data_IF_130531085145
#
_entry.id   IF_130531085145
#
_cell.length_a   1.000
_cell.length_b   1.000
_cell.length_c   1.000
_cell.angle_alpha   90.00
_cell.angle_beta   90.00
_cell.angle_gamma   90.00
#
_symmetry.space_group_name_H-M   'P 1'
#
loop_
_entity.id
_entity.type
_entity.pdbx_description
1 polymer ?
#
# COMPACT_ATOMS: atom_id res chain seq x y z
N UNK A 1 4.68 -15.80 -0.27
CA UNK A 1 3.26 -15.30 -0.60
C UNK A 1 3.75 -13.88 -1.25
N UNK A 2 4.41 -13.07 -0.72
CA UNK A 2 5.05 -12.02 -1.57
C UNK A 2 6.34 -11.98 -2.63
N UNK A 3 7.17 -12.45 -1.70
CA UNK A 3 8.87 -12.50 -2.36
C UNK A 3 8.52 -14.08 -3.19
N UNK A 4 8.05 -14.84 -2.89
CA UNK A 4 8.01 -16.28 -2.95
C UNK A 4 6.62 -16.52 -3.58
N UNK A 5 6.05 -17.37 -4.57
CA UNK A 5 4.94 -17.79 -4.82
C UNK A 5 4.15 -19.39 -3.57
N UNK A 6 3.04 -19.04 -3.59
CA UNK A 6 2.38 -19.72 -2.88
C UNK A 6 1.43 -20.73 -3.55
N UNK A 7 1.80 -22.25 -3.41
CA UNK A 7 0.01 -22.75 -4.03
C UNK A 7 -0.87 -23.57 -2.89
N UNK A 8 -2.31 -23.19 -4.05
CA UNK A 8 -3.52 -23.67 -3.30
C UNK A 8 -4.12 -24.63 -4.05
N UNK A 9 -4.08 -25.61 -2.72
CA UNK A 9 -4.88 -27.43 -3.84
C UNK A 9 -6.61 -27.15 -2.86
N UNK A 10 -7.26 -26.84 -3.88
CA UNK A 10 -8.50 -26.57 -3.93
C UNK A 10 -9.51 -28.26 -3.77
N UNK A 11 -10.67 -27.63 -3.20
CA UNK A 11 -11.71 -29.09 -3.26
C UNK A 11 -13.14 -28.51 -3.83
N UNK A 12 -13.90 -29.03 -4.11
CA UNK A 12 -14.96 -28.86 -4.43
C UNK A 12 -15.64 -28.04 -3.01
N UNK A 13 -16.23 -26.57 -3.27
CA UNK A 13 -16.47 -25.63 -2.41
C UNK A 13 -15.26 -25.12 -1.62
N UNK A 14 -14.40 -25.49 -1.61
CA UNK A 14 -12.92 -24.84 -0.99
C UNK A 14 -13.05 -22.92 -1.35
N UNK A 15 -13.16 -22.49 -0.61
CA UNK A 15 -13.24 -20.69 -0.78
C UNK A 15 -12.06 -19.92 -0.35
N UNK A 16 -12.28 -18.75 -0.41
CA UNK A 16 -11.23 -17.90 -0.19
C UNK A 16 -12.48 -16.73 0.13
N UNK A 17 -12.68 -16.01 1.40
CA UNK A 17 -13.34 -15.08 1.94
C UNK A 17 -13.11 -13.48 1.18
N UNK A 18 -14.02 -12.43 1.18
CA UNK A 18 -13.87 -11.36 0.89
C UNK A 18 -12.53 -10.45 1.57
N UNK A 19 -11.77 -10.18 0.91
CA UNK A 19 -10.44 -9.35 1.19
C UNK A 19 -9.84 -8.52 -0.23
N UNK A 20 -8.81 -7.65 0.53
CA UNK A 20 -8.08 -7.14 0.06
C UNK A 20 -6.41 -7.67 0.41
N UNK A 21 -5.50 -8.04 -0.18
CA UNK A 21 -3.56 -8.33 -0.54
C UNK A 21 -3.61 -6.99 0.33
N UNK A 22 -2.75 -7.64 1.26
CA UNK A 22 -1.89 -7.32 2.47
C UNK A 22 -1.00 -6.17 1.63
N UNK A 23 -1.28 -4.75 2.39
CA UNK A 23 -0.35 -3.35 1.99
C UNK A 23 -0.84 -2.85 0.59
N UNK A 24 -2.45 -3.40 0.03
CA UNK A 24 -2.96 -2.95 -1.18
C UNK A 24 -2.11 -3.79 -2.25
N UNK A 25 -1.29 -4.46 -2.23
CA UNK A 25 -0.66 -5.65 -3.25
C UNK A 25 -0.95 -5.39 -4.39
N UNK A 26 -0.75 -5.69 -5.81
CA UNK A 26 -1.21 -6.61 -6.73
C UNK A 26 -1.20 -8.15 -6.50
N UNK A 27 -2.27 -8.59 -6.78
CA UNK A 27 -2.11 -10.15 -6.85
C UNK A 27 -2.45 -11.21 -8.25
N UNK A 28 -1.16 -11.99 -9.03
CA UNK A 28 -1.58 -12.71 -9.34
C UNK A 28 -1.40 -14.15 -8.94
N UNK A 29 -2.45 -14.67 -9.79
CA UNK A 29 -3.21 -16.17 -9.33
C UNK A 29 -2.93 -17.17 -11.22
N UNK A 30 -2.55 -18.11 -10.99
CA UNK A 30 -1.83 -18.97 -12.30
C UNK A 30 -2.67 -20.66 -11.65
N UNK A 31 -3.35 -20.89 -12.81
CA UNK A 31 -4.42 -22.22 -12.44
C UNK A 31 -3.50 -23.36 -13.36
N UNK A 32 -3.14 -24.12 -12.45
CA UNK A 32 -2.17 -25.00 -13.62
C UNK A 32 -3.55 -26.14 -13.57
N UNK A 33 -3.93 -26.75 -13.21
CA UNK A 33 -4.73 -28.06 -13.61
C UNK A 33 -6.03 -28.03 -12.71
N UNK A 34 -7.31 -28.91 -13.09
CA UNK A 34 -8.18 -29.64 -12.36
C UNK A 34 -9.68 -28.65 -12.58
N UNK A 35 -10.73 -28.75 -12.01
CA UNK A 35 -11.81 -27.68 -12.27
C UNK A 35 -11.39 -26.80 -11.95
N UNK A 36 -12.72 -25.65 -12.56
CA UNK A 36 -12.58 -24.25 -12.44
C UNK A 36 -12.63 -23.94 -11.09
N UNK A 37 -12.33 -21.92 -10.98
CA UNK A 37 -12.24 -21.40 -9.86
C UNK A 37 -12.89 -20.24 -10.25
N UNK A 38 -14.09 -20.21 -9.44
CA UNK A 38 -15.08 -18.99 -9.48
C UNK A 38 -14.20 -17.56 -8.80
N UNK A 39 -13.93 -16.26 -8.67
CA UNK A 39 -14.11 -15.27 -8.76
C UNK A 39 -14.39 -13.96 -8.49
N UNK A 40 -14.92 -13.43 -7.78
CA UNK A 40 -15.67 -12.06 -7.40
C UNK A 40 -15.05 -10.98 -6.96
N UNK A 41 -15.15 -10.09 -7.79
CA UNK A 41 -14.23 -8.70 -7.74
C UNK A 41 -14.86 -7.28 -7.37
N UNK A 42 -14.32 -6.54 -6.65
CA UNK A 42 -15.14 -4.90 -6.78
C UNK A 42 -13.43 -3.97 -6.61
N UNK A 43 -13.79 -3.17 -7.70
CA UNK A 43 -13.09 -2.29 -8.35
C UNK A 43 -12.22 -1.52 -7.22
N UNK A 44 -11.10 -1.15 -6.97
CA UNK A 44 -10.42 -0.51 -5.89
C UNK A 44 -10.83 0.85 -5.39
N UNK A 45 -11.55 1.78 -6.51
CA UNK A 45 -12.54 3.42 -6.57
C UNK A 45 -13.76 2.60 -5.69
N UNK A 46 -14.46 1.22 -5.80
CA UNK A 46 -15.64 1.30 -4.98
C UNK A 46 -15.05 0.69 -3.85
N UNK A 47 -14.35 0.40 -3.08
CA UNK A 47 -13.37 -0.35 -1.82
C UNK A 47 -14.12 0.16 -1.14
N UNK A 48 -14.48 1.68 -1.04
CA UNK A 48 -15.27 2.31 0.78
C UNK A 48 -16.44 2.23 0.58
N UNK A 49 -17.33 2.33 -0.83
CA UNK A 49 -18.49 1.77 -0.97
C UNK A 49 -19.06 0.36 -0.30
N UNK A 50 -17.97 -0.94 -0.80
CA UNK A 50 -17.75 -2.24 -0.89
C UNK A 50 -18.19 -2.26 1.29
N UNK A 51 -17.10 -1.31 1.80
CA UNK A 51 -16.89 -1.20 3.20
C UNK A 51 -18.32 -1.29 3.99
N UNK A 52 -18.82 0.16 3.76
CA UNK A 52 -20.04 0.35 4.03
C UNK A 52 -21.30 -0.33 4.06
N UNK A 53 -21.45 -1.04 2.83
CA UNK A 53 -22.36 -2.29 2.64
C UNK A 53 -22.30 -3.18 3.61
N UNK A 54 -20.78 -3.64 3.44
CA UNK A 54 -20.41 -4.38 4.68
C UNK A 54 -20.72 -4.24 6.03
N UNK A 55 -20.19 -3.23 6.68
CA UNK A 55 -20.63 -2.63 8.06
C UNK A 55 -21.60 -2.80 8.21
N UNK A 56 -22.57 -2.38 6.73
CA UNK A 56 -24.73 -2.03 7.57
C UNK A 56 -25.14 -3.69 7.45
N UNK A 57 -24.69 -3.88 6.44
CA UNK A 57 -25.84 -5.25 6.25
C UNK A 57 -25.10 -6.71 6.40
N UNK A 58 -24.12 -6.24 6.67
CA UNK A 58 -22.97 -8.11 6.88
C UNK A 58 -22.75 -8.09 8.57
N UNK A 59 -22.26 -7.10 9.36
CA UNK A 59 -21.94 -7.23 11.01
C UNK A 59 -22.58 -6.26 11.34
N UNK A 60 -23.34 -5.50 10.60
CA UNK A 60 -24.70 -4.74 11.39
C UNK A 60 -24.05 -3.38 12.37
N UNK A 61 -24.65 -2.91 12.11
CA UNK A 61 -24.41 -1.01 12.81
C UNK A 61 -23.37 -1.14 14.16
N UNK A 62 -23.43 -2.27 15.28
CA UNK A 62 -23.36 -2.70 16.57
C UNK A 62 -21.90 -2.56 16.26
N UNK A 63 -20.94 -3.52 15.32
CA UNK A 63 -19.74 -3.67 15.16
C UNK A 63 -19.18 -2.14 14.37
N UNK A 64 -19.98 -1.25 14.02
CA UNK A 64 -19.16 0.06 13.26
C UNK A 64 -18.99 0.61 14.61
N UNK A 65 -20.19 0.82 15.24
CA UNK A 65 -19.50 1.47 16.57
C UNK A 65 -18.14 1.28 17.47
N UNK A 66 -18.22 -0.40 17.63
CA UNK A 66 -16.84 -0.48 18.11
C UNK A 66 -15.18 -0.06 17.73
N UNK A 67 -15.46 -0.42 16.18
CA UNK A 67 -14.20 -0.29 15.33
C UNK A 67 -13.82 0.56 14.63
N UNK A 68 -14.78 1.77 14.44
CA UNK A 68 -15.02 3.07 13.84
C UNK A 68 -14.69 3.01 12.90
N UNK A 69 -14.14 3.86 11.87
CA UNK A 69 -13.98 3.92 10.88
C UNK A 69 -13.08 3.28 9.97
N UNK A 70 -12.55 2.48 10.36
CA UNK A 70 -11.79 0.96 9.43
C UNK A 70 -12.19 -0.31 10.03
N UNK A 71 -13.59 -0.45 10.82
CA UNK A 71 -14.15 -1.55 11.31
C UNK A 71 -14.35 -2.65 10.15
N UNK A 72 -15.04 -2.33 9.00
CA UNK A 72 -15.11 -3.29 7.74
C UNK A 72 -13.78 -3.98 7.49
N UNK A 73 -12.62 -3.13 7.32
CA UNK A 73 -11.57 -4.19 6.80
C UNK A 73 -10.41 -4.26 8.18
N UNK A 74 -10.94 -3.68 9.38
CA UNK A 74 -10.31 -4.77 10.38
C UNK A 74 -10.28 -6.42 10.82
N UNK A 75 -11.85 -6.50 10.25
CA UNK A 75 -13.12 -7.47 10.30
C UNK A 75 -12.24 -8.41 8.95
N UNK A 76 -12.35 -7.82 7.87
CA UNK A 76 -12.41 -8.65 6.34
C UNK A 76 -10.29 -8.94 6.42
N UNK A 77 -9.87 -8.27 7.37
CA UNK A 77 -8.44 -8.56 6.89
C UNK A 77 -7.76 -10.16 7.71
N UNK A 78 -9.09 -10.40 8.24
CA UNK A 78 -9.01 -12.31 8.99
C UNK A 78 -9.25 -13.56 7.41
N UNK A 79 -9.96 -12.92 6.39
CA UNK A 79 -9.97 -13.31 5.94
C UNK A 79 -11.17 -14.35 5.73
N UNK A 80 -12.63 -13.88 6.79
CA UNK A 80 -12.83 -15.40 7.36
C UNK A 80 -14.63 -15.18 6.97
N UNK A 81 -14.57 -13.98 6.25
CA UNK A 81 -16.48 -13.04 6.06
C UNK A 81 -16.95 -13.83 4.79
N UNK A 82 -17.81 -14.78 4.32
CA UNK A 82 -18.00 -15.02 2.40
C UNK A 82 -19.65 -14.55 2.76
N UNK A 83 -19.84 -13.82 2.17
CA UNK A 83 -21.47 -13.60 1.88
C UNK A 83 -22.07 -13.04 0.45
N UNK A 84 -23.17 -13.59 -0.34
CA UNK A 84 -22.94 -13.87 -1.72
C UNK A 84 -23.08 -12.10 -2.12
N UNK A 85 -22.23 -12.25 -3.37
CA UNK A 85 -22.16 -10.76 -3.75
C UNK A 85 -23.27 -9.95 -4.23
N UNK A 86 -24.58 -11.10 -4.25
CA UNK A 86 -25.89 -10.18 -4.36
C UNK A 86 -26.06 -8.61 -3.42
N UNK A 87 -25.34 -9.10 -2.23
CA UNK A 87 -25.63 -8.19 -1.15
C UNK A 87 -25.07 -6.53 -1.35
N UNK A 88 -23.69 -6.98 -2.23
CA UNK A 88 -23.20 -5.42 -2.94
C UNK A 88 -24.06 -5.14 -4.52
N UNK A 89 -24.41 -5.73 -4.97
CA UNK A 89 -25.00 -5.10 -6.38
C UNK A 89 -26.39 -4.85 -5.77
N UNK A 90 -26.81 -5.12 -4.82
CA UNK A 90 -28.32 -4.48 -5.05
C UNK A 90 -28.53 -3.29 -4.02
N UNK A 91 -26.84 -3.32 -3.15
CA UNK A 91 -26.72 -1.30 -3.05
C UNK A 91 -25.62 -0.90 -3.79
N UNK A 92 -25.90 -0.76 -5.41
CA UNK A 92 -25.38 -0.04 -6.33
C UNK A 92 -23.26 -0.40 -6.16
N UNK A 93 -23.43 -1.52 -5.51
CA UNK A 93 -21.41 -1.85 -5.49
C UNK A 93 -21.29 -2.24 -6.47
N UNK A 94 -20.27 -2.30 -7.48
CA UNK A 94 -20.11 -3.03 -8.88
C UNK A 94 -19.63 -4.03 -8.91
N UNK A 95 -19.84 -5.49 -9.32
CA UNK A 95 -18.91 -6.09 -9.11
C UNK A 95 -18.94 -7.25 -9.78
N UNK A 96 -18.07 -7.78 -10.59
CA UNK A 96 -17.78 -8.44 -11.58
C UNK A 96 -17.07 -10.00 -11.22
N UNK A 97 -17.51 -11.05 -11.95
CA UNK A 97 -17.11 -12.22 -11.93
C UNK A 97 -16.42 -12.71 -13.01
N UNK A 98 -15.05 -13.57 -12.74
CA UNK A 98 -14.31 -14.54 -13.40
C UNK A 98 -14.67 -15.54 -13.05
N UNK A 99 -14.59 -16.99 -14.48
CA UNK A 99 -14.33 -18.07 -14.24
C UNK A 99 -13.08 -18.53 -14.98
N UNK A 100 -12.13 -19.37 -13.52
CA UNK A 100 -10.78 -19.49 -14.04
C UNK A 100 -10.51 -20.47 -15.27
N UNK A 101 -9.88 -20.80 -15.41
CA UNK A 101 -9.78 -22.08 -15.79
C UNK A 101 -8.24 -22.40 -16.11
N UNK A 102 -8.15 -23.81 -16.07
CA UNK A 102 -6.34 -24.23 -16.18
C UNK A 102 -5.93 -23.57 -17.15
N UNK A 103 -4.33 -23.03 -17.16
CA UNK A 103 -3.76 -22.28 -18.25
C UNK A 103 -4.24 -21.09 -17.92
N UNK A 104 -4.66 -20.15 -16.86
CA UNK A 104 -5.08 -18.78 -17.08
C UNK A 104 -4.45 -18.16 -15.55
N UNK A 105 -4.15 -16.62 -16.31
CA UNK A 105 -4.18 -16.12 -14.96
C UNK A 105 -5.39 -15.12 -14.71
N UNK A 106 -5.48 -15.02 -12.97
CA UNK A 106 -5.66 -14.47 -12.65
C UNK A 106 -4.89 -12.77 -12.08
N UNK A 107 -5.10 -11.72 -12.03
CA UNK A 107 -4.92 -10.15 -11.56
C UNK A 107 -6.17 -9.61 -10.52
N UNK A 108 -5.33 -9.51 -9.47
CA UNK A 108 -6.20 -9.07 -8.22
C UNK A 108 -5.18 -7.47 -8.71
N UNK A 109 -5.99 -6.09 -8.78
CA UNK A 109 -5.35 -4.87 -8.85
C UNK A 109 -5.59 -4.21 -7.14
N UNK A 110 -4.55 -3.63 -6.94
CA UNK A 110 -4.47 -2.83 -5.32
C UNK A 110 -5.73 -2.08 -4.72
N UNK A 111 -6.25 -2.50 -3.59
CA UNK A 111 -7.38 -2.34 -2.97
C UNK A 111 -8.65 -2.47 -3.50
N UNK A 112 -8.42 -3.84 -4.68
CA UNK A 112 -9.96 -4.71 -4.97
C UNK A 112 -10.54 -5.85 -4.30
N UNK A 113 -11.16 -5.75 -4.03
CA UNK A 113 -12.07 -6.36 -2.75
C UNK A 113 -12.00 -7.75 -3.58
N UNK A 114 -11.89 -9.35 -2.92
CA UNK A 114 -12.06 -10.26 -4.13
C UNK A 114 -12.83 -11.11 -3.28
N UNK A 115 -13.24 -12.38 -3.64
CA UNK A 115 -13.67 -13.59 -3.21
C UNK A 115 -14.08 -14.62 -3.94
N UNK A 116 -13.95 -15.75 -3.62
CA UNK A 116 -14.53 -16.87 -4.44
C UNK A 116 -14.53 -18.43 -3.89
N UNK A 117 -14.61 -19.14 -4.79
CA UNK A 117 -14.36 -20.50 -4.74
C UNK A 117 -14.81 -21.57 -5.82
N UNK A 118 -13.72 -22.71 -5.34
CA UNK A 118 -13.43 -23.60 -6.23
C UNK A 118 -14.57 -25.01 -6.56
N UNK A 119 -14.64 -25.41 -7.75
CA UNK A 119 -16.09 -26.06 -8.62
C UNK A 119 -15.28 -27.86 -8.75
N UNK A 120 -14.37 -27.94 -7.65
CA UNK A 120 -13.61 -29.49 -7.74
C UNK A 120 -12.33 -29.22 -7.19
N UNK A 121 -11.57 -30.46 -7.44
CA UNK A 121 -10.00 -30.80 -7.09
C UNK A 121 -9.80 -29.56 -8.21
N UNK A 122 -8.84 -29.07 -7.75
CA UNK A 122 -7.78 -27.77 -9.07
C UNK A 122 -6.40 -27.28 -8.02
N UNK A 123 -5.48 -26.71 -8.46
CA UNK A 123 -4.24 -26.46 -8.32
C UNK A 123 -4.08 -25.33 -8.93
N UNK A 124 -3.57 -24.47 -7.77
CA UNK A 124 -3.02 -22.83 -8.42
C UNK A 124 -1.91 -22.19 -7.76
N UNK A 125 -1.14 -21.40 -8.66
CA UNK A 125 -0.46 -20.65 -7.43
C UNK A 125 -0.59 -19.11 -7.97
N UNK A 126 -0.27 -18.31 -6.51
CA UNK A 126 0.04 -17.23 -6.10
C UNK A 126 0.84 -16.34 -5.84
N UNK A 127 1.13 -15.14 -6.24
CA UNK A 127 2.11 -14.34 -5.86
C UNK A 127 1.28 -12.60 -5.77
N UNK A 128 1.59 -12.06 -4.67
CA UNK A 128 1.74 -10.86 -4.75
C UNK A 128 2.72 -9.71 -4.89
N UNK A 129 2.67 -8.91 -5.93
CA UNK A 129 3.74 -7.73 -6.14
C UNK A 129 3.37 -6.49 -6.33
N UNK A 130 4.37 -5.73 -6.33
CA UNK A 130 4.18 -3.94 -6.62
C UNK A 130 4.55 -3.60 -7.84
N UNK A 131 4.31 -2.64 -8.33
CA UNK A 131 4.25 -1.67 -9.36
C UNK A 131 4.50 -0.24 -9.21
N UNK A 132 5.39 0.39 -9.81
CA UNK A 132 5.64 2.01 -9.47
C UNK A 132 4.36 3.09 -9.46
N UNK A 133 2.66 2.50 -9.83
CA UNK A 133 2.07 2.96 -8.83
C UNK A 133 1.53 2.52 -8.07
N UNK A 134 1.87 1.29 -7.65
CA UNK A 134 1.06 1.08 -6.12
C UNK A 134 1.75 1.76 -5.11
N UNK A 135 2.77 2.99 -5.44
CA UNK A 135 3.71 3.89 -3.95
C UNK A 135 2.27 4.16 -3.23
N UNK A 136 1.19 5.07 -3.92
CA UNK A 136 0.17 5.62 -3.52
C UNK A 136 -1.18 4.46 -2.55
N UNK A 137 -1.31 3.67 -2.97
CA UNK A 137 -1.99 2.28 -2.45
C UNK A 137 -1.36 1.82 -0.95
N UNK A 138 0.08 1.80 -1.72
CA UNK A 138 0.96 1.24 -0.33
C UNK A 138 0.85 2.46 0.45
N UNK A 139 0.65 3.92 0.72
CA UNK A 139 1.11 4.61 1.49
C UNK A 139 -0.32 4.82 2.26
N UNK A 140 -1.45 4.47 1.79
CA UNK A 140 -2.67 4.65 2.29
C UNK A 140 -2.98 3.48 3.10
N UNK A 141 -2.55 2.29 2.31
CA UNK A 141 -2.37 0.90 3.40
C UNK A 141 -1.79 0.94 4.99
N UNK A 142 -0.68 1.36 4.61
CA UNK A 142 0.19 2.17 5.60
C UNK A 142 -0.22 2.67 7.20
N UNK A 143 -1.43 3.93 6.39
CA UNK A 143 -2.01 4.75 7.15
C UNK A 143 -3.04 4.12 7.85
N UNK A 144 -3.76 3.35 7.61
CA UNK A 144 -4.80 2.52 8.02
C UNK A 144 -3.86 1.45 8.97
N UNK A 145 -3.26 0.74 8.61
CA UNK A 145 -2.32 -0.52 9.61
C UNK A 145 -1.85 0.45 10.96
N UNK A 146 -1.52 1.90 10.61
CA UNK A 146 -1.34 2.95 11.38
C UNK A 146 -2.43 3.39 12.56
N UNK A 147 -3.65 3.22 11.95
CA UNK A 147 -4.83 3.50 13.01
C UNK A 147 -5.00 2.26 13.90
N UNK A 148 -5.32 1.14 13.39
CA UNK A 148 -5.94 -0.22 13.48
C UNK A 148 -4.34 -0.44 14.78
N UNK A 149 -3.25 0.04 14.48
CA UNK A 149 -2.22 -0.57 15.44
C UNK A 149 -1.59 -1.99 15.20
N UNK A 150 -1.73 -2.08 13.88
CA UNK A 150 -1.08 -3.64 13.15
C UNK A 150 0.40 -3.03 12.61
N UNK A 151 0.53 -4.19 13.08
CA UNK A 151 2.58 -4.17 12.29
C UNK A 151 2.42 -4.08 10.40
N UNK A 152 3.03 -3.25 10.10
CA UNK A 152 3.10 -3.67 8.87
C UNK A 152 4.04 -4.35 8.22
N UNK A 153 3.62 -5.43 7.06
CA UNK A 153 4.38 -6.06 6.42
C UNK A 153 5.61 -5.74 5.38
N UNK A 154 5.75 -4.84 5.04
CA UNK A 154 6.26 -4.18 3.91
C UNK A 154 6.86 -2.44 4.21
N UNK A 155 8.40 -2.35 4.47
CA UNK A 155 9.27 -1.12 5.00
C UNK A 155 8.83 -0.55 3.34
N UNK A 156 7.77 0.59 3.78
CA UNK A 156 7.36 1.46 2.66
C UNK A 156 8.30 2.57 1.99
N UNK A 157 8.26 3.21 3.44
CA UNK A 157 9.36 4.35 3.27
C UNK A 157 10.82 3.81 2.60
N UNK A 158 11.00 2.81 2.65
CA UNK A 158 12.53 2.55 2.54
C UNK A 158 12.40 1.84 1.12
N UNK A 159 11.17 1.27 0.49
CA UNK A 159 11.30 0.87 -1.05
C UNK A 159 10.87 2.31 -2.05
N UNK A 160 10.42 2.89 -1.36
CA UNK A 160 10.20 4.26 -1.86
C UNK A 160 11.46 4.93 -1.86
N UNK A 161 12.26 5.26 -0.92
CA UNK A 161 13.52 5.78 -1.29
C UNK A 161 14.50 5.15 -2.27
N UNK A 162 14.47 3.61 -1.88
CA UNK A 162 15.59 3.16 -2.70
C UNK A 162 15.09 3.07 -4.40
N UNK A 163 13.73 3.21 -4.73
CA UNK A 163 13.26 2.88 -5.82
C UNK A 163 13.49 4.57 -6.66
N UNK A 164 13.06 5.77 -5.88
CA UNK A 164 13.13 7.07 -6.44
C UNK A 164 14.78 7.15 -6.52
N UNK A 165 15.67 6.67 -5.52
CA UNK A 165 17.39 7.15 -5.75
C UNK A 165 17.67 5.96 -7.32
N UNK A 166 17.38 5.12 -7.30
CA UNK A 166 17.82 4.29 -8.34
C UNK A 166 17.06 4.79 -9.49
N UNK A 167 15.70 5.57 -9.59
CA UNK A 167 15.36 6.28 -11.19
C UNK A 167 16.19 7.37 -10.96
N UNK A 168 16.70 8.45 -10.29
CA UNK A 168 17.32 9.22 -10.29
C UNK A 168 18.82 9.03 -10.74
N UNK A 169 19.77 7.89 -10.32
CA UNK A 169 20.52 7.40 -10.84
C UNK A 169 20.62 7.04 -12.65
N UNK A 170 19.37 6.45 -12.97
CA UNK A 170 19.05 6.09 -14.34
C UNK A 170 19.11 7.44 -14.87
N UNK A 171 19.63 7.30 -15.90
CA UNK A 171 19.73 8.82 -16.65
C UNK A 171 18.22 8.53 -17.63
N UNK A 172 17.58 7.94 -17.38
CA UNK A 172 16.52 7.26 -18.11
C UNK A 172 15.38 7.84 -18.65
N UNK A 173 14.56 8.31 -19.42
CA UNK A 173 14.04 9.47 -20.26
C UNK A 173 12.65 9.92 -19.38
N UNK A 174 12.40 11.20 -18.92
CA UNK A 174 12.10 11.94 -18.07
C UNK A 174 10.56 11.89 -18.73
N UNK A 175 9.99 10.69 -19.42
CA UNK A 175 8.10 11.06 -20.17
C UNK A 175 7.36 10.04 -19.55
N UNK A 176 7.60 9.02 -18.91
CA UNK A 176 6.52 8.52 -18.46
C UNK A 176 5.63 8.79 -17.48
N UNK A 177 4.40 9.09 -17.27
CA UNK A 177 3.44 9.43 -16.23
C UNK A 177 3.31 7.97 -15.35
N UNK A 178 3.60 6.96 -15.83
CA UNK A 178 3.63 6.16 -14.75
C UNK A 178 4.58 6.08 -13.51
N UNK A 179 5.76 7.04 -13.68
CA UNK A 179 6.75 7.37 -12.76
C UNK A 179 6.29 8.62 -11.43
N UNK A 180 5.02 9.39 -12.28
CA UNK A 180 4.54 10.29 -11.37
C UNK A 180 4.13 10.03 -9.80
N UNK A 181 3.46 8.89 -10.00
CA UNK A 181 2.85 8.57 -8.34
C UNK A 181 4.02 8.37 -7.46
N UNK A 182 4.92 7.90 -8.14
CA UNK A 182 5.95 7.45 -7.06
C UNK A 182 6.66 8.77 -7.06
N UNK A 183 7.14 10.06 -7.64
CA UNK A 183 8.07 10.74 -7.26
C UNK A 183 7.41 11.89 -6.32
N UNK A 184 5.71 12.29 -6.64
CA UNK A 184 5.14 12.49 -5.78
C UNK A 184 5.29 12.33 -4.33
N UNK A 185 5.07 10.68 -4.11
CA UNK A 185 5.24 10.34 -3.22
C UNK A 185 6.59 10.72 -2.40
N UNK A 186 7.48 10.61 -3.09
CA UNK A 186 9.21 10.58 -2.04
C UNK A 186 9.09 11.95 -1.88
N UNK A 187 8.53 13.03 -3.08
CA UNK A 187 8.80 14.39 -2.30
C UNK A 187 8.29 14.74 -1.25
N UNK A 188 6.57 14.42 -1.14
CA UNK A 188 5.81 14.31 0.00
C UNK A 188 6.58 14.10 0.90
N UNK A 189 6.94 13.15 1.24
CA UNK A 189 8.12 12.32 2.46
C UNK A 189 8.96 13.39 2.77
N UNK A 190 9.95 13.46 1.60
CA UNK A 190 11.02 13.98 2.28
C UNK A 190 10.79 15.82 2.31
N UNK A 191 9.40 16.29 2.31
CA UNK A 191 9.06 17.52 2.94
C UNK A 191 8.41 17.53 4.26
N UNK A 192 7.92 16.12 4.58
CA UNK A 192 7.29 15.98 5.69
C UNK A 192 8.51 15.88 6.79
N UNK A 193 9.45 15.36 6.58
CA UNK A 193 10.88 15.24 6.98
C UNK A 193 11.44 16.64 7.17
N UNK A 194 12.22 17.24 6.15
CA UNK A 194 12.30 18.57 6.72
C UNK A 194 11.61 19.29 6.94
N UNK A 195 10.04 19.62 7.38
CA UNK A 195 9.48 20.23 8.29
C UNK A 195 10.06 19.43 9.42
N UNK A 196 9.12 18.35 9.86
CA UNK A 196 9.77 17.74 11.23
C UNK A 196 11.28 17.84 11.75
N UNK A 197 11.94 17.68 10.58
CA UNK A 197 13.27 18.28 11.10
C UNK A 197 13.86 19.73 11.61
N UNK A 198 12.65 20.89 10.60
CA UNK A 198 13.17 21.90 10.94
C UNK A 198 12.16 22.36 12.42
N UNK A 199 11.07 22.05 12.60
CA UNK A 199 10.54 21.76 14.17
C UNK A 199 11.36 21.50 15.33
N UNK A 200 11.92 20.47 15.15
CA UNK A 200 12.92 19.82 16.09
C UNK A 200 13.65 20.82 16.57
N UNK A 201 14.87 21.63 15.70
CA UNK A 201 15.16 22.57 15.43
C UNK A 201 14.90 23.14 16.46
N UNK A 202 13.75 24.14 16.32
CA UNK A 202 13.17 25.50 17.23
C UNK A 202 13.23 24.92 18.57
N UNK A 203 13.03 23.63 18.51
CA UNK A 203 12.61 23.03 20.09
C UNK A 203 13.87 22.62 20.69
N UNK A 204 15.43 23.25 20.01
CA UNK A 204 16.89 22.76 20.75
C UNK A 204 16.72 20.90 20.92
N UNK A 205 15.71 20.53 20.38
CA UNK A 205 16.09 18.77 20.34
C UNK A 205 17.71 18.33 19.39
N UNK A 206 18.47 17.57 20.38
CA UNK A 206 19.39 16.98 19.45
C UNK A 206 19.14 16.04 17.99
N UNK A 207 19.43 16.61 17.03
CA UNK A 207 19.37 16.00 15.99
C UNK A 207 20.54 15.18 16.04
N UNK A 208 20.78 14.01 15.45
CA UNK A 208 22.36 13.13 14.82
C UNK A 208 21.81 12.50 13.32
N UNK A 209 23.36 12.47 12.59
CA UNK A 209 23.66 11.34 11.52
C UNK A 209 23.24 10.40 12.50
N UNK A 210 22.76 9.19 12.05
CA UNK A 210 22.80 7.49 12.52
C UNK A 210 23.43 7.00 11.68
N UNK A 211 24.60 7.29 11.51
CA UNK A 211 25.59 6.78 10.78
C UNK A 211 26.05 4.86 11.55
N UNK A 212 25.27 4.30 10.99
CA UNK A 212 25.17 2.68 10.86
C UNK A 212 24.22 2.16 10.89
N UNK A 213 22.84 2.77 11.08
CA UNK A 213 21.10 1.98 11.04
C UNK A 213 21.27 1.91 9.41
N UNK A 214 21.43 1.16 8.93
CA UNK A 214 20.64 0.62 7.40
C UNK A 214 19.34 0.06 7.32
N UNK A 215 19.13 -0.32 8.97
CA UNK A 215 17.95 -0.81 9.01
C UNK A 215 16.05 0.12 9.76
N UNK A 216 15.22 -0.46 8.74
CA UNK A 216 13.93 -0.11 9.23
C UNK A 216 13.83 -0.17 11.12
N UNK A 217 13.29 1.34 11.36
CA UNK A 217 13.22 1.25 12.74
C UNK A 217 11.76 1.09 12.77
N UNK A 218 10.96 0.30 14.06
CA UNK A 218 9.50 0.00 13.82
C UNK A 218 9.46 0.67 14.89
N UNK A 219 8.43 1.58 15.15
CA UNK A 219 8.00 2.18 15.78
C UNK A 219 6.70 2.32 16.85
N UNK A 220 7.29 1.94 18.11
CA UNK A 220 6.76 1.26 19.33
C UNK A 220 5.15 1.56 19.90
N UNK A 221 4.68 2.67 19.59
CA UNK A 221 3.45 3.03 19.78
C UNK A 221 2.68 2.74 18.38
N UNK A 222 2.62 3.09 17.13
CA UNK A 222 2.10 3.08 15.68
C UNK A 222 2.18 1.67 15.11
N UNK A 223 3.26 0.74 15.53
CA UNK A 223 3.74 0.03 14.68
C UNK A 223 4.12 0.22 13.28
N UNK A 224 4.47 1.24 12.98
CA UNK A 224 5.11 2.11 11.52
C UNK A 224 6.33 1.85 11.54
N UNK A 225 7.11 1.07 10.21
CA UNK A 225 8.64 1.34 9.54
C UNK A 225 8.97 2.54 9.55
N UNK A 226 9.72 2.95 9.82
CA UNK A 226 10.51 4.20 10.30
C UNK A 226 11.69 4.08 9.19
N UNK A 227 12.21 4.65 8.30
CA UNK A 227 13.25 4.67 6.81
C UNK A 227 14.35 5.91 7.10
N UNK A 228 13.31 7.17 7.00
CA UNK A 228 14.22 8.32 6.48
C UNK A 228 14.47 9.03 7.95
N UNK A 229 13.67 9.14 9.26
CA UNK A 229 14.03 9.55 10.10
C UNK A 229 12.81 8.45 11.41
N UNK A 230 13.86 8.80 12.26
CA UNK A 230 12.56 8.11 13.83
C UNK A 230 13.02 8.89 14.97
N UNK A 231 12.85 9.23 15.88
CA UNK A 231 13.14 9.34 17.25
C UNK A 231 12.98 8.08 18.46
N UNK A 232 14.42 8.39 19.22
CA UNK A 232 14.84 7.34 20.30
C UNK A 232 14.50 8.24 21.50
N UNK A 233 13.98 7.64 22.89
CA UNK A 233 13.54 7.96 24.02
C UNK A 233 14.73 7.28 24.57
N UNK A 234 15.70 8.65 25.00
CA UNK A 234 17.16 8.10 26.07
C UNK A 234 16.95 7.43 27.00
N UNK A 235 16.00 7.32 27.58
CA UNK A 235 16.01 6.93 29.18
C UNK A 235 15.12 5.60 28.86
N UNK A 236 14.45 4.89 28.22
CA UNK A 236 13.72 3.48 27.43
C UNK A 236 14.53 3.10 26.30
N UNK A 237 14.89 3.42 25.61
CA UNK A 237 15.18 3.26 24.32
C UNK A 237 13.92 3.09 23.49
N UNK A 238 12.96 3.61 23.37
CA UNK A 238 11.79 3.07 22.73
C UNK A 238 11.99 3.88 21.51
N UNK A 239 11.81 3.68 20.06
CA UNK A 239 11.65 4.21 18.69
C UNK A 239 10.32 4.84 18.40
N UNK A 240 9.92 5.83 18.03
CA UNK A 240 8.65 6.66 17.66
C UNK A 240 8.96 7.36 15.95
N UNK A 241 7.90 7.17 15.19
CA UNK A 241 7.88 7.81 14.52
C UNK A 241 7.47 9.35 14.11
N UNK A 242 7.26 9.74 13.59
CA UNK A 242 7.37 11.16 13.19
C UNK A 242 6.01 12.21 13.91
N UNK A 243 5.24 11.18 13.47
CA UNK A 243 3.74 11.69 13.88
C UNK A 243 3.73 12.06 15.52
N UNK A 244 4.45 11.09 16.16
CA UNK A 244 4.97 11.08 17.48
C UNK A 244 5.38 11.68 18.48
N UNK A 245 6.86 11.65 18.02
CA UNK A 245 7.41 12.51 18.26
C UNK A 245 7.37 14.22 18.37
N UNK A 246 6.64 14.58 17.30
CA UNK A 246 6.07 15.91 17.58
C UNK A 246 5.05 16.04 19.31
N UNK A 247 4.03 15.02 19.08
CA UNK A 247 3.34 15.18 20.43
C UNK A 247 3.98 14.98 21.73
N UNK A 248 5.27 13.70 21.42
CA UNK A 248 6.04 13.53 22.87
C UNK A 248 6.65 14.98 23.31
N UNK A 249 7.46 15.49 22.23
CA UNK A 249 8.51 16.60 22.64
C UNK A 249 7.72 18.00 22.98
N UNK A 250 6.10 17.77 22.65
CA UNK A 250 5.76 19.13 23.13
C UNK A 250 4.67 18.72 24.65
N UNK A 251 4.41 17.58 24.87
CA UNK A 251 3.95 17.15 26.23
C UNK A 251 5.06 16.82 27.65
N UNK A 252 5.90 16.04 27.36
CA UNK A 252 6.80 15.36 28.04
C UNK A 252 8.19 15.75 28.62
N UNK A 253 8.82 16.65 28.07
CA UNK A 253 10.08 17.48 28.46
C UNK A 253 10.93 16.45 28.37
N UNK A 254 10.85 15.54 27.47
CA UNK A 254 12.28 14.02 27.74
C UNK A 254 12.71 14.52 26.42
N UNK A 255 14.31 14.01 27.12
CA UNK A 255 15.73 14.23 25.96
C UNK A 255 15.31 13.17 24.66
N UNK A 256 14.81 13.56 23.70
CA UNK A 256 14.88 12.53 22.52
C UNK A 256 15.98 13.01 21.49
N UNK A 257 16.69 11.91 21.00
CA UNK A 257 17.77 11.67 20.12
C UNK A 257 16.62 11.41 18.72
N UNK A 258 17.05 12.26 17.72
CA UNK A 258 16.62 11.90 16.85
C UNK A 258 17.65 11.47 15.47
N UNK A 259 17.63 9.89 15.26
CA UNK A 259 17.77 9.40 14.07
C UNK A 259 17.58 9.52 12.49
N UNK A 260 18.20 10.33 11.80
CA UNK A 260 18.06 10.32 10.22
C UNK A 260 19.27 9.84 9.31
N UNK A 261 18.73 8.43 8.51
CA UNK A 261 19.28 7.68 7.71
C UNK A 261 19.90 8.51 6.11
N UNK A 262 21.21 8.35 5.90
CA UNK A 262 21.80 8.95 5.17
C UNK A 262 22.61 7.58 4.47
N UNK A 263 21.82 7.30 3.08
CA UNK A 263 22.68 6.45 2.44
C UNK A 263 23.84 6.77 1.74
N UNK A 264 24.76 5.54 2.32
CA UNK A 264 26.71 5.51 2.26
C UNK A 264 26.44 5.65 0.37
N UNK A 265 26.28 7.30 0.39
CA UNK A 265 26.95 7.30 -1.48
C UNK A 265 27.39 8.99 -1.66
N UNK A 266 27.62 9.53 -1.04
CA UNK A 266 27.61 11.24 -1.25
C UNK A 266 28.32 11.88 -0.23
N UNK A 267 29.61 11.75 -0.53
CA UNK A 267 30.68 12.66 0.04
C UNK A 267 30.17 14.46 -0.18
N UNK A 268 29.01 14.64 -0.71
CA UNK A 268 28.92 15.58 -1.36
C UNK A 268 27.82 16.67 -0.58
N UNK A 269 27.69 17.49 -0.34
CA UNK A 269 26.88 18.48 0.85
C UNK A 269 25.37 18.90 0.32
N UNK A 270 24.69 18.02 -0.60
CA UNK A 270 23.33 18.19 -1.51
C UNK A 270 22.96 16.90 -1.40
N UNK A 271 21.91 16.48 -0.29
CA UNK A 271 21.21 15.31 0.52
C UNK A 271 20.50 14.83 -0.75
N UNK A 272 20.33 13.50 -1.25
CA UNK A 272 19.20 12.65 -2.48
C UNK A 272 18.23 13.57 -2.53
N UNK A 273 17.68 13.61 -1.56
CA UNK A 273 16.62 14.91 -1.94
C UNK A 273 16.41 15.64 -2.75
N UNK A 274 17.69 16.67 -2.89
CA UNK A 274 17.60 17.64 -3.48
C UNK A 274 17.92 17.19 -5.16
N UNK A 275 18.78 16.06 -5.08
CA UNK A 275 18.61 15.77 -6.76
C UNK A 275 17.96 15.35 -7.17
N UNK A 276 17.20 14.27 -6.70
CA UNK A 276 15.78 14.26 -6.75
C UNK A 276 14.88 14.92 -7.02
N UNK A 277 14.67 16.24 -6.42
CA UNK A 277 13.94 17.65 -6.07
C UNK A 277 14.51 18.39 -7.49
N UNK A 278 15.67 18.21 -8.04
CA UNK A 278 16.10 19.08 -9.35
C UNK A 278 15.98 18.21 -10.35
N UNK A 279 16.26 16.79 -10.56
CA UNK A 279 15.60 16.01 -11.82
C UNK A 279 14.32 15.58 -12.03
N UNK A 280 13.69 15.53 -11.09
CA UNK A 280 12.23 15.39 -11.14
C UNK A 280 11.52 16.77 -11.05
N UNK A 281 11.38 17.60 -11.99
CA UNK A 281 10.77 18.57 -12.39
C UNK A 281 9.25 18.39 -12.17
N UNK A 282 8.59 18.22 -10.84
CA UNK A 282 7.47 17.82 -10.31
C UNK A 282 6.91 19.29 -10.06
N UNK A 283 5.78 19.40 -10.44
CA UNK A 283 4.97 21.16 -11.20
C UNK A 283 4.51 21.08 -9.78
N UNK A 284 4.50 23.00 -9.80
CA UNK A 284 3.93 22.96 -8.06
C UNK A 284 2.23 22.82 -8.03
N UNK A 285 1.75 22.59 -7.33
CA UNK A 285 0.83 21.89 -6.62
C UNK A 285 -0.04 22.97 -7.02
N UNK A 286 -0.32 24.64 -7.33
CA UNK A 286 -1.12 25.27 -7.54
C UNK A 286 -1.80 24.90 -9.11
N UNK A 287 -1.80 23.88 -9.66
CA UNK A 287 -2.27 23.25 -10.85
C UNK A 287 -3.06 21.70 -10.85
N UNK A 288 -3.42 21.26 -9.39
CA UNK A 288 -4.54 20.33 -9.33
C UNK A 288 -5.23 20.73 -9.09
N UNK A 289 -6.36 20.78 -10.22
CA UNK A 289 -7.83 20.68 -10.49
C UNK A 289 -7.97 19.27 -10.52
N UNK A 290 -9.48 19.19 -9.61
CA UNK A 290 -9.96 17.49 -10.16
C UNK A 290 -9.82 17.01 -11.15
N UNK A 291 -9.35 16.96 -12.10
CA UNK A 291 -9.17 16.14 -13.24
C UNK A 291 -7.83 15.14 -14.01
N UNK A 292 -7.68 14.10 -13.01
CA UNK A 292 -7.57 13.01 -13.65
C UNK A 292 -7.67 11.61 -13.38
N UNK A 293 -8.87 11.43 -13.64
CA UNK A 293 -9.37 10.30 -14.34
C UNK A 293 -9.10 10.84 -16.25
N UNK A 294 -8.28 9.55 -16.63
CA UNK A 294 -8.28 8.98 -18.13
C UNK A 294 -7.14 8.91 -18.39
N UNK A 295 -6.76 8.20 -18.92
CA UNK A 295 -5.68 7.77 -20.42
C UNK A 295 -4.33 7.74 -19.64
N UNK A 296 -4.14 6.03 -19.81
CA UNK A 296 -2.48 5.59 -20.09
C UNK A 296 -3.20 4.68 -20.96
N UNK A 297 -3.03 4.28 -22.11
CA UNK A 297 -2.76 3.00 -23.21
C UNK A 297 -1.68 3.33 -24.50
N UNK A 298 -0.97 2.51 -24.39
CA UNK A 298 0.79 2.36 -25.10
C UNK A 298 1.42 1.70 -24.27
N UNK A 299 1.38 0.18 -24.58
CA UNK A 299 1.91 -0.59 -25.90
C UNK A 299 1.34 -2.36 -25.71
N UNK A 300 0.14 -2.43 -25.16
CA UNK A 300 -0.41 -3.48 -24.34
C UNK A 300 -2.08 -3.17 -25.65
N UNK A 301 -2.06 -1.96 -26.86
CA UNK A 301 -2.96 -1.36 -27.13
C UNK A 301 -4.00 -2.63 -28.30
N UNK A 302 -3.97 -4.20 -27.98
CA UNK A 302 -5.05 -4.77 -28.51
C UNK A 302 -5.97 -5.35 -28.19
N UNK A 303 -6.19 -5.52 -26.55
CA UNK A 303 -6.85 -6.53 -25.99
C UNK A 303 -7.89 -5.53 -24.79
N UNK A 304 -7.80 -4.53 -24.84
CA UNK A 304 -8.46 -3.41 -23.64
C UNK A 304 -9.54 -3.05 -24.23
N UNK A 305 -10.31 -3.47 -25.16
CA UNK A 305 -12.05 -3.11 -25.26
C UNK A 305 -12.76 -4.09 -24.89
N UNK A 306 -12.57 -5.48 -24.53
CA UNK A 306 -13.48 -6.20 -23.96
C UNK A 306 -14.13 -6.72 -22.67
N UNK A 307 -13.02 -6.13 -21.56
CA UNK A 307 -12.99 -6.28 -20.30
C UNK A 307 -13.03 -5.43 -19.99
N UNK A 308 -14.42 -4.22 -19.68
CA UNK A 308 -14.47 -3.48 -18.25
C UNK A 308 -14.21 -4.02 -16.89
N UNK A 309 -13.15 -4.74 -16.56
CA UNK A 309 -12.91 -4.89 -15.07
C UNK A 309 -11.86 -5.33 -14.77
N UNK A 310 -11.70 -4.72 -13.00
CA UNK A 310 -10.55 -4.84 -12.52
C UNK A 310 -10.25 -6.01 -11.89
N UNK A 311 -10.66 -7.24 -12.55
CA UNK A 311 -9.88 -8.59 -12.69
C UNK A 311 -9.63 -9.01 -13.70
N UNK A 312 -8.31 -9.38 -14.04
CA UNK A 312 -7.71 -9.25 -15.64
C UNK A 312 -7.60 -11.03 -15.90
N UNK A 313 -8.33 -11.67 -16.62
CA UNK A 313 -8.26 -12.70 -16.84
C UNK A 313 -7.03 -13.16 -17.63
N UNK A 314 -6.07 -13.94 -18.27
CA UNK A 314 -5.07 -13.71 -19.49
C UNK A 314 -4.73 -15.10 -19.88
N UNK A 315 -5.09 -15.23 -20.82
CA UNK A 315 -4.26 -16.63 -21.59
C UNK A 315 -3.20 -16.60 -22.11
#
# INVERSE_FOLDING_TARGET
GVSDPMLYIGMLFSMFAWHVEDHYLYSINYHHCGASKTWYGVPGHAASDFENVVVEHVYGAEMAMREGVDAAFSLLIGKTTMFPPKILSDHGVPVYKAVQEPGEFVITFPQAYHAGFSHGFNCGEAVNFALVDWFTFGAAACKRYENLNRVQILPHEQLLCKEAMLLANRRLCSGDRSQHSMKTAFVRLIRLQHQFCWLLKKQEVHVFNSLGYDNNVLCSVCNHWCYVAFGICQSNMHTFSRGFLTFLTIKMQQRYIVGISREKGDGDSDCAPSRVKRQCRVLPENKISDQTMYCTLGLLGYWWWLLGGYIARIQ
#
